data_IF_307434760445
#
_entry.id   IF_307434760445
#
_cell.length_a   1.000
_cell.length_b   1.000
_cell.length_c   1.000
_cell.angle_alpha   90.00
_cell.angle_beta   90.00
_cell.angle_gamma   90.00
#
_symmetry.space_group_name_H-M   'P 1'
#
loop_
_entity.id
_entity.type
_entity.pdbx_description
1 polymer ?
#
# COMPACT_ATOMS: atom_id res chain seq x y z
N UNK A 1 -41.00 -9.77 -31.54
CA UNK A 1 -40.50 -9.07 -30.45
C UNK A 1 -39.23 -9.38 -29.94
N UNK A 2 -38.30 -8.84 -30.13
CA UNK A 2 -37.08 -8.71 -29.92
C UNK A 2 -37.44 -8.29 -28.32
N UNK A 3 -37.25 -8.93 -27.04
CA UNK A 3 -37.10 -8.59 -25.81
C UNK A 3 -35.94 -7.59 -25.20
N UNK A 4 -35.94 -6.80 -25.89
CA UNK A 4 -35.11 -5.49 -24.86
C UNK A 4 -35.18 -5.23 -23.20
N UNK A 5 -33.86 -6.58 -23.50
CA UNK A 5 -33.43 -5.95 -21.88
C UNK A 5 -33.22 -5.13 -21.53
N UNK A 6 -34.03 -4.19 -21.56
CA UNK A 6 -33.07 -3.20 -20.85
C UNK A 6 -33.16 -3.40 -19.03
N UNK A 7 -32.03 -4.12 -19.08
CA UNK A 7 -32.05 -3.42 -17.35
C UNK A 7 -31.42 -2.50 -17.09
N UNK A 8 -32.48 -1.97 -16.63
CA UNK A 8 -32.99 -0.67 -15.61
C UNK A 8 -31.19 0.13 -15.30
N UNK A 9 -30.83 0.93 -15.68
CA UNK A 9 -30.09 2.09 -14.93
C UNK A 9 -30.02 2.52 -13.85
N UNK A 10 -31.26 2.28 -13.08
CA UNK A 10 -32.38 3.05 -12.36
C UNK A 10 -31.29 3.47 -10.57
N UNK A 11 -30.15 2.11 -10.79
CA UNK A 11 -29.47 1.92 -9.23
C UNK A 11 -28.40 2.26 -9.63
N UNK A 12 -27.53 3.03 -10.17
CA UNK A 12 -26.39 3.04 -10.28
C UNK A 12 -25.76 3.28 -8.92
N UNK A 13 -24.51 3.28 -8.57
CA UNK A 13 -24.00 3.77 -7.24
C UNK A 13 -22.15 4.30 -7.58
N UNK A 14 -21.84 5.40 -6.85
CA UNK A 14 -20.88 5.62 -6.86
C UNK A 14 -19.70 4.89 -5.91
N UNK A 15 -18.74 3.97 -6.81
CA UNK A 15 -17.82 3.17 -5.89
C UNK A 15 -16.74 4.30 -4.65
N UNK A 16 -16.58 5.22 -4.83
CA UNK A 16 -15.52 6.41 -4.40
C UNK A 16 -14.56 5.25 -3.85
N UNK A 17 -13.12 4.81 -4.75
CA UNK A 17 -12.22 4.45 -4.62
C UNK A 17 -10.63 5.22 -3.60
N UNK A 18 -11.30 6.48 -3.83
CA UNK A 18 -9.85 7.34 -3.65
C UNK A 18 -9.40 7.22 -2.65
N UNK A 19 -10.38 6.77 -1.69
CA UNK A 19 -9.54 6.82 0.49
C UNK A 19 -8.78 5.53 0.74
N UNK A 20 -8.87 4.24 -0.60
CA UNK A 20 -8.02 3.56 0.11
C UNK A 20 -6.64 3.78 -0.85
N UNK A 21 -6.69 4.62 -1.73
CA UNK A 21 -5.13 5.04 -2.43
C UNK A 21 -4.19 5.27 -0.88
N UNK A 22 -5.07 6.67 -0.54
CA UNK A 22 -4.65 7.22 0.90
C UNK A 22 -4.28 6.12 1.88
N UNK A 23 -4.92 5.06 1.83
CA UNK A 23 -4.71 4.42 2.98
C UNK A 23 -3.22 3.26 2.66
N UNK A 24 -3.17 3.12 1.74
CA UNK A 24 -2.12 2.31 1.12
C UNK A 24 -0.76 3.53 1.00
N UNK A 25 -0.83 4.31 0.07
CA UNK A 25 0.26 5.47 0.62
C UNK A 25 0.59 6.00 1.97
N UNK A 26 -0.23 5.73 2.63
CA UNK A 26 -0.01 6.17 4.61
C UNK A 26 0.80 4.69 4.76
N UNK A 27 0.46 3.23 4.59
CA UNK A 27 1.08 2.45 4.80
C UNK A 27 2.05 2.54 3.97
N UNK A 28 2.86 2.58 2.81
CA UNK A 28 3.98 2.73 2.61
C UNK A 28 4.44 3.73 3.42
N UNK A 29 3.77 4.76 3.32
CA UNK A 29 5.08 6.16 4.30
C UNK A 29 5.54 5.58 5.72
N UNK A 30 4.20 4.82 6.20
CA UNK A 30 5.01 4.20 7.88
C UNK A 30 6.23 2.89 7.23
N UNK A 31 6.08 2.43 6.21
CA UNK A 31 7.60 1.79 6.12
C UNK A 31 8.58 2.58 5.72
N UNK A 32 8.29 3.79 4.79
CA UNK A 32 9.43 4.47 4.81
C UNK A 32 10.26 5.36 6.11
N UNK A 33 9.08 5.18 7.44
CA UNK A 33 9.75 5.88 8.38
C UNK A 33 10.44 5.31 9.43
N UNK A 34 11.01 4.19 8.68
CA UNK A 34 11.99 3.32 9.17
C UNK A 34 13.33 3.91 9.23
N UNK A 35 13.75 5.09 8.11
CA UNK A 35 14.21 6.10 8.17
C UNK A 35 15.11 6.85 9.29
N UNK A 36 14.12 7.49 9.11
CA UNK A 36 13.86 8.11 10.88
C UNK A 36 14.14 7.35 12.09
N UNK A 37 14.08 6.30 12.07
CA UNK A 37 14.00 5.32 12.87
C UNK A 37 15.31 4.72 12.97
N UNK A 38 16.04 4.37 11.86
CA UNK A 38 17.61 3.96 11.92
C UNK A 38 18.15 5.56 12.23
N UNK A 39 18.44 6.35 11.99
CA UNK A 39 18.90 7.51 11.94
C UNK A 39 18.45 8.05 13.89
N UNK A 40 17.57 8.04 14.29
CA UNK A 40 17.17 8.24 15.94
C UNK A 40 18.11 7.35 16.60
N UNK A 41 18.16 5.47 16.32
CA UNK A 41 19.21 5.19 17.57
C UNK A 41 20.87 5.40 16.84
N UNK A 42 21.24 5.86 15.73
CA UNK A 42 22.48 5.99 15.68
C UNK A 42 22.85 7.11 16.79
N UNK A 43 22.12 7.83 17.29
CA UNK A 43 23.19 8.39 18.29
C UNK A 43 22.60 7.75 19.59
N UNK A 44 21.84 7.30 19.87
CA UNK A 44 21.97 6.94 21.40
C UNK A 44 22.18 5.26 21.54
N UNK A 45 23.64 5.12 21.38
CA UNK A 45 24.05 3.79 21.26
C UNK A 45 24.43 3.32 23.00
N UNK A 46 23.49 2.92 23.36
CA UNK A 46 23.95 1.86 24.73
C UNK A 46 22.65 0.52 24.95
N UNK A 47 23.92 -0.25 25.29
CA UNK A 47 23.81 -2.01 25.00
C UNK A 47 22.67 -2.06 25.62
N UNK A 48 21.48 -3.37 24.84
CA UNK A 48 21.25 -4.58 25.45
C UNK A 48 21.69 -5.96 24.93
N UNK A 49 22.84 -6.63 25.41
CA UNK A 49 23.17 -7.93 24.68
C UNK A 49 22.59 -8.53 25.01
N UNK A 50 21.79 -9.19 26.00
CA UNK A 50 21.04 -10.25 26.61
C UNK A 50 19.41 -10.61 25.92
N UNK A 51 19.48 -9.89 24.76
CA UNK A 51 18.15 -10.47 23.98
C UNK A 51 18.43 -10.06 22.26
N UNK A 52 19.26 -9.55 22.43
CA UNK A 52 19.62 -9.34 20.87
C UNK A 52 19.05 -10.10 19.82
N UNK A 53 19.51 -11.12 19.94
CA UNK A 53 19.55 -12.43 19.23
C UNK A 53 17.74 -12.61 18.52
N UNK A 54 17.34 -12.97 19.98
CA UNK A 54 15.56 -13.14 19.69
C UNK A 54 14.77 -11.74 19.08
N UNK A 55 15.29 -10.80 19.59
CA UNK A 55 14.80 -9.09 19.12
C UNK A 55 14.82 -9.46 17.17
N UNK A 56 16.27 -9.71 17.25
CA UNK A 56 16.82 -9.28 15.27
C UNK A 56 15.79 -10.45 14.60
N UNK A 57 15.14 -11.63 15.38
CA UNK A 57 14.59 -12.55 14.63
C UNK A 57 13.29 -12.21 14.85
N UNK A 58 12.65 -11.57 15.47
CA UNK A 58 11.21 -10.80 15.52
C UNK A 58 11.07 -10.10 14.48
N UNK A 59 12.32 -8.92 14.56
CA UNK A 59 12.63 -8.15 13.67
C UNK A 59 12.34 -8.32 11.89
N UNK A 60 12.99 -9.89 11.89
CA UNK A 60 13.16 -10.34 10.23
C UNK A 60 12.15 -11.09 10.12
N UNK A 61 10.88 -11.33 10.67
CA UNK A 61 10.07 -11.78 10.92
C UNK A 61 9.10 -11.32 10.27
N UNK A 62 8.96 -9.84 11.03
CA UNK A 62 7.87 -8.86 10.82
C UNK A 62 8.44 -8.13 9.67
N UNK A 63 9.68 -8.44 8.94
CA UNK A 63 9.65 -7.79 7.83
C UNK A 63 9.20 -8.71 6.76
N UNK A 64 9.33 -9.94 7.01
CA UNK A 64 8.58 -11.11 5.82
C UNK A 64 7.71 -10.84 5.82
N UNK A 65 6.82 -10.72 7.09
CA UNK A 65 5.41 -10.29 7.08
C UNK A 65 4.82 -9.06 5.93
N UNK A 66 5.54 -7.94 6.45
CA UNK A 66 5.10 -6.58 5.64
C UNK A 66 6.02 -7.17 4.07
N UNK A 67 7.00 -8.12 3.74
CA UNK A 67 6.94 -8.20 1.95
C UNK A 67 5.66 -9.22 2.02
N UNK A 68 4.93 -10.14 2.40
CA UNK A 68 3.88 -10.50 2.15
C UNK A 68 2.71 -9.89 2.29
N UNK A 69 2.45 -9.23 3.23
CA UNK A 69 0.96 -7.72 3.18
C UNK A 69 1.16 -7.11 1.73
N UNK A 70 2.90 -6.81 1.83
CA UNK A 70 3.04 -6.17 0.12
C UNK A 70 2.36 -6.88 -0.84
N UNK A 71 2.24 -8.04 -1.15
CA UNK A 71 2.17 -8.38 -2.60
C UNK A 71 0.87 -8.47 -2.07
N UNK A 72 0.47 -9.23 -1.19
CA UNK A 72 -1.41 -9.07 -1.11
C UNK A 72 -2.08 -7.57 -1.38
N UNK A 73 -1.50 -6.82 -1.07
CA UNK A 73 -1.79 -5.72 -0.96
C UNK A 73 -1.95 -5.02 -2.33
N UNK A 74 -1.15 -5.41 -3.29
CA UNK A 74 -0.45 -5.52 -4.97
C UNK A 74 -1.88 -6.39 -5.15
N UNK A 75 -1.76 -7.60 -4.81
CA UNK A 75 -2.68 -8.39 -5.94
C UNK A 75 -4.34 -7.76 -5.68
N UNK A 76 -4.60 -7.26 -4.53
CA UNK A 76 -6.35 -6.78 -4.00
C UNK A 76 -6.15 -5.50 -4.84
N UNK A 77 -4.95 -4.57 -5.11
CA UNK A 77 -5.29 -3.30 -5.82
C UNK A 77 -5.36 -3.50 -7.25
N UNK A 78 -4.75 -4.76 -7.80
CA UNK A 78 -4.99 -5.21 -9.19
C UNK A 78 -6.41 -5.94 -9.55
N UNK A 79 -7.35 -5.98 -8.91
CA UNK A 79 -8.04 -6.84 -8.49
C UNK A 79 -9.07 -5.44 -8.79
N UNK A 80 -8.74 -4.65 -7.76
CA UNK A 80 -9.69 -3.23 -7.55
C UNK A 80 -9.91 -2.81 -8.85
N UNK A 81 -8.51 -2.79 -9.53
CA UNK A 81 -8.15 -1.72 -10.95
C UNK A 81 -9.28 -2.43 -11.84
N UNK A 82 -9.00 -3.57 -11.83
CA UNK A 82 -10.18 -4.89 -12.67
C UNK A 82 -11.68 -4.78 -12.26
N UNK A 83 -12.31 -4.57 -11.35
CA UNK A 83 -13.31 -3.87 -11.02
C UNK A 83 -13.61 -2.74 -11.34
N UNK A 84 -12.87 -2.01 -10.94
CA UNK A 84 -13.06 -0.47 -11.49
C UNK A 84 -12.93 -0.22 -13.02
N UNK A 85 -12.67 -1.39 -13.90
CA UNK A 85 -13.18 -1.04 -15.41
C UNK A 85 -14.48 -1.98 -15.54
N UNK A 86 -14.40 -2.80 -15.26
CA UNK A 86 -15.72 -4.23 -15.31
C UNK A 86 -17.45 -3.80 -14.71
N UNK A 87 -16.94 -3.15 -13.26
CA UNK A 87 -18.06 -2.95 -12.75
C UNK A 87 -18.99 -1.85 -13.30
N UNK A 88 -18.29 -1.24 -14.07
CA UNK A 88 -19.45 0.10 -14.98
C UNK A 88 -20.37 -0.28 -15.63
N UNK A 89 -21.41 0.89 -15.28
CA UNK A 89 -22.39 0.33 -16.72
C UNK A 89 -21.81 0.94 -17.91
N UNK A 90 -22.26 -0.12 -18.94
CA UNK A 90 -21.54 -0.08 -20.22
C UNK A 90 -22.05 1.38 -21.43
N UNK A 91 -23.11 2.03 -20.53
CA UNK A 91 -23.89 3.01 -21.39
C UNK A 91 -23.26 4.64 -20.90
N UNK A 92 -22.73 4.66 -19.69
CA UNK A 92 -22.45 6.36 -18.73
C UNK A 92 -21.26 5.97 -18.48
N UNK A 93 -20.33 5.08 -18.30
CA UNK A 93 -19.08 4.99 -17.82
C UNK A 93 -17.76 5.53 -18.65
N UNK A 94 -16.74 7.01 -17.76
CA UNK A 94 -15.88 7.18 -18.40
C UNK A 94 -14.59 6.04 -17.94
N UNK A 95 -13.86 5.96 -19.16
CA UNK A 95 -12.94 4.83 -19.12
C UNK A 95 -11.88 5.50 -17.57
N UNK A 96 -10.77 4.97 -16.97
CA UNK A 96 -10.20 5.38 -15.75
C UNK A 96 -9.01 6.74 -16.09
N UNK A 97 -8.50 6.59 -17.60
CA UNK A 97 -7.98 7.52 -18.30
C UNK A 97 -8.46 9.04 -18.22
N UNK A 98 -9.54 8.96 -17.88
CA UNK A 98 -10.43 9.99 -18.00
C UNK A 98 -11.02 10.54 -16.14
N UNK A 99 -10.89 9.62 -15.85
CA UNK A 99 -11.26 10.05 -14.09
C UNK A 99 -10.13 10.40 -13.40
N UNK A 100 -10.33 11.70 -12.72
CA UNK A 100 -9.41 12.08 -11.70
C UNK A 100 -9.41 11.10 -10.07
N UNK A 101 -8.04 10.78 -9.73
CA UNK A 101 -7.79 10.32 -8.92
C UNK A 101 -7.97 11.44 -7.39
N UNK A 102 -9.22 11.71 -7.30
CA UNK A 102 -9.48 12.36 -6.38
C UNK A 102 -11.23 12.19 -5.59
N UNK A 103 -11.26 12.54 -4.68
CA UNK A 103 -12.74 12.15 -3.82
C UNK A 103 -13.88 12.90 -5.03
N UNK A 104 -14.95 12.39 -5.27
CA UNK A 104 -16.26 12.87 -5.67
C UNK A 104 -16.56 12.92 -6.90
N UNK A 105 -14.89 12.08 -8.06
CA UNK A 105 -14.67 12.08 -9.47
C UNK A 105 -15.34 10.97 -9.78
N UNK A 106 -15.36 9.81 -9.20
CA UNK A 106 -16.22 8.71 -10.49
C UNK A 106 -17.63 8.97 -10.00
N UNK A 107 -18.77 9.04 -9.57
CA UNK A 107 -19.63 9.70 -9.62
C UNK A 107 -20.37 8.16 -10.26
N UNK A 108 -21.49 8.39 -9.80
CA UNK A 108 -22.66 7.12 -9.96
C UNK A 108 -22.23 6.09 -11.22
N UNK A 109 -21.36 5.09 -11.23
CA UNK A 109 -20.78 4.47 -12.84
C UNK A 109 -21.36 2.77 -12.21
N UNK A 110 -21.52 2.46 -11.30
CA UNK A 110 -21.53 0.96 -10.70
C UNK A 110 -22.90 0.19 -11.23
N UNK A 111 -23.27 -0.85 -11.51
CA UNK A 111 -24.68 -1.20 -10.85
C UNK A 111 -24.38 -1.89 -9.44
N UNK A 112 -25.13 -2.02 -9.41
CA UNK A 112 -25.63 -3.06 -7.67
C UNK A 112 -24.46 -4.04 -7.56
N UNK A 113 -24.34 -5.01 -8.20
CA UNK A 113 -23.69 -6.23 -8.30
C UNK A 113 -22.50 -5.48 -8.70
N UNK A 114 -21.85 -4.92 -9.41
CA UNK A 114 -20.61 -4.33 -9.61
C UNK A 114 -19.90 -3.66 -7.99
N UNK A 115 -21.06 -2.98 -7.64
CA UNK A 115 -20.58 -2.21 -6.01
C UNK A 115 -20.39 -3.03 -5.20
N UNK A 116 -21.13 -4.52 -5.10
CA UNK A 116 -20.78 -5.40 -4.31
C UNK A 116 -19.74 -5.84 -4.04
N UNK A 117 -19.13 -6.35 -5.13
CA UNK A 117 -17.83 -6.83 -5.63
C UNK A 117 -16.72 -6.05 -5.42
N UNK A 118 -16.82 -4.14 -5.82
CA UNK A 118 -15.66 -3.12 -5.02
C UNK A 118 -15.97 -3.16 -3.62
N UNK A 119 -17.22 -3.23 -3.00
CA UNK A 119 -17.18 -3.52 -1.27
C UNK A 119 -16.29 -4.03 -0.55
N UNK A 120 -16.71 -5.85 -1.40
CA UNK A 120 -16.09 -6.97 -0.56
C UNK A 120 -14.59 -6.35 -1.14
N UNK A 121 -14.04 -6.12 -2.16
CA UNK A 121 -12.50 -5.94 -2.31
C UNK A 121 -11.76 -4.44 -1.61
N UNK A 122 -12.63 -3.54 -1.47
CA UNK A 122 -12.74 -2.24 -0.39
C UNK A 122 -12.26 -3.09 1.02
N UNK A 123 -13.31 -3.73 1.59
CA UNK A 123 -13.01 -4.65 3.35
C UNK A 123 -11.74 -5.30 2.85
N UNK A 124 -11.58 -5.86 2.08
CA UNK A 124 -10.19 -6.79 1.77
C UNK A 124 -9.03 -5.91 1.81
N UNK A 125 -9.19 -4.76 1.07
CA UNK A 125 -7.82 -3.66 1.38
C UNK A 125 -7.80 -3.00 2.53
N UNK A 126 -8.79 -2.99 3.27
CA UNK A 126 -8.67 -1.61 4.22
C UNK A 126 -8.15 -2.67 4.67
N UNK A 127 -8.74 -3.80 5.64
CA UNK A 127 -8.31 -4.57 6.46
C UNK A 127 -6.65 -5.28 6.39
N UNK A 128 -6.08 -5.22 5.28
CA UNK A 128 -4.33 -5.71 4.72
C UNK A 128 -3.79 -4.32 4.72
N UNK A 129 -3.98 -3.07 4.64
CA UNK A 129 -3.30 -2.05 5.12
C UNK A 129 -3.62 -1.97 6.60
N UNK A 130 -4.87 -2.05 7.22
CA UNK A 130 -4.57 -1.98 8.61
C UNK A 130 -3.95 -2.92 9.28
N UNK A 131 -3.82 -4.17 9.17
CA UNK A 131 -3.00 -5.26 9.54
C UNK A 131 -1.30 -4.81 9.25
N UNK A 132 -1.20 -4.51 7.90
CA UNK A 132 0.25 -3.72 7.62
C UNK A 132 0.88 -2.40 8.58
N UNK A 133 0.18 -1.68 9.21
CA UNK A 133 0.07 -0.90 10.26
C UNK A 133 0.77 -1.37 11.49
N UNK A 134 -0.21 -2.03 11.77
CA UNK A 134 0.26 -3.11 13.05
C UNK A 134 1.07 -3.81 12.94
N UNK A 135 2.25 -4.74 12.30
CA UNK A 135 2.74 -5.26 11.57
C UNK A 135 4.23 -4.05 11.67
N UNK A 136 4.10 -3.24 10.94
CA UNK A 136 5.10 -1.89 10.99
C UNK A 136 5.24 -1.54 12.42
N UNK A 137 4.11 -0.71 13.42
CA UNK A 137 4.44 -1.16 14.68
C UNK A 137 5.05 -1.57 15.34
N UNK A 138 4.49 -2.97 15.39
CA UNK A 138 5.22 -4.11 15.86
C UNK A 138 6.91 -3.95 15.50
N UNK A 139 6.95 -3.52 14.71
CA UNK A 139 8.50 -3.59 13.57
C UNK A 139 9.68 -3.00 14.70
N UNK A 140 9.05 -1.14 14.71
CA UNK A 140 9.51 -0.40 15.25
C UNK A 140 9.77 -0.47 16.62
N UNK A 141 9.18 -1.21 17.27
CA UNK A 141 9.01 -1.71 18.88
C UNK A 141 10.40 -2.60 18.86
N UNK A 142 10.47 -3.43 17.96
CA UNK A 142 11.61 -4.45 18.33
C UNK A 142 13.01 -3.61 17.90
N UNK A 143 12.78 -3.16 16.53
CA UNK A 143 14.30 -2.20 16.09
C UNK A 143 14.44 -0.84 17.46
N UNK A 144 13.70 -0.38 18.32
CA UNK A 144 14.00 0.12 19.44
C UNK A 144 14.72 -0.37 19.79
N UNK A 145 14.82 -1.81 20.25
CA UNK A 145 16.18 -2.14 21.28
C UNK A 145 17.19 -2.98 20.76
N UNK A 146 17.25 -2.53 19.43
CA UNK A 146 18.36 -3.12 18.49
C UNK A 146 19.52 -2.32 17.76
N UNK A 147 20.74 -2.31 18.03
CA UNK A 147 21.48 -1.24 17.40
C UNK A 147 21.85 -2.18 15.55
N UNK A 148 21.06 -2.14 14.65
CA UNK A 148 20.93 -2.62 13.69
C UNK A 148 21.87 -1.14 12.74
N UNK A 149 23.05 -1.70 12.29
CA UNK A 149 23.69 -1.33 10.76
C UNK A 149 23.44 -1.47 9.71
N UNK A 150 22.55 -0.27 8.99
CA UNK A 150 22.13 -0.88 7.78
C UNK A 150 22.70 0.60 6.84
N UNK A 151 23.38 -0.35 5.45
CA UNK A 151 24.29 0.54 4.98
C UNK A 151 23.43 1.89 4.23
N UNK A 152 24.22 2.82 3.90
CA UNK A 152 23.90 3.71 3.60
C UNK A 152 22.65 3.79 2.25
N UNK A 153 23.12 2.94 1.65
CA UNK A 153 22.35 2.89 -0.28
C UNK A 153 20.98 2.65 0.49
N UNK A 154 20.62 1.71 1.41
CA UNK A 154 19.90 1.18 1.76
C UNK A 154 18.70 1.68 2.65
N UNK A 155 19.16 2.87 3.83
CA UNK A 155 19.00 3.99 4.35
C UNK A 155 18.35 5.53 3.11
N UNK A 156 19.37 5.56 1.95
CA UNK A 156 18.81 6.46 0.90
C UNK A 156 17.25 5.62 0.37
N UNK A 157 17.37 4.47 0.04
CA UNK A 157 16.20 4.12 -1.13
C UNK A 157 14.88 4.22 -0.07
N UNK A 158 14.82 4.02 1.87
CA UNK A 158 14.05 4.40 2.39
C UNK A 158 14.00 5.67 2.32
N UNK A 159 14.52 6.90 2.23
CA UNK A 159 13.97 8.39 2.13
C UNK A 159 13.54 8.18 0.67
N UNK A 160 14.08 7.19 -0.54
CA UNK A 160 13.48 7.77 -1.54
C UNK A 160 11.94 6.94 -2.08
N UNK A 161 11.66 6.22 -0.87
CA UNK A 161 10.24 5.88 -1.00
C UNK A 161 9.01 7.53 -0.46
N UNK A 162 9.59 8.25 0.47
CA UNK A 162 9.48 9.09 0.92
C UNK A 162 9.37 9.92 -0.27
N UNK A 163 10.32 10.33 -0.92
CA UNK A 163 10.35 11.35 -2.14
C UNK A 163 9.24 10.55 -3.30
N UNK A 164 9.13 9.34 -3.16
CA UNK A 164 8.31 8.92 -4.35
C UNK A 164 6.48 8.83 -4.18
N UNK A 165 6.29 9.02 -2.61
CA UNK A 165 4.82 9.04 -2.27
C UNK A 165 4.28 10.84 -1.99
N UNK A 166 5.94 11.41 -2.16
CA UNK A 166 5.41 12.64 -2.35
C UNK A 166 4.94 13.48 -3.87
N UNK A 167 6.00 12.56 -4.44
CA UNK A 167 5.29 13.16 -6.33
C UNK A 167 3.79 12.35 -6.45
N UNK A 168 2.98 10.69 -5.56
CA UNK A 168 2.25 10.55 -6.07
C UNK A 168 1.48 11.38 -5.20
N UNK A 169 1.10 12.20 -4.24
CA UNK A 169 0.18 12.83 -3.80
C UNK A 169 -0.13 14.44 -4.11
N UNK A 170 1.23 14.83 -4.87
CA UNK A 170 0.87 16.50 -5.48
C UNK A 170 0.24 16.53 -6.67
N UNK A 171 0.56 15.31 -7.57
CA UNK A 171 0.63 15.65 -9.13
C UNK A 171 -0.91 15.00 -8.96
N UNK A 172 -1.27 15.61 -10.31
CA UNK A 172 -2.88 15.68 -10.77
C UNK A 172 -2.76 14.07 -11.81
N UNK A 173 -3.07 13.23 -11.14
CA UNK A 173 -3.08 12.10 -11.86
C UNK A 173 -4.64 11.42 -11.70
N UNK A 174 -4.65 10.77 -13.08
CA UNK A 174 -5.75 9.78 -13.67
C UNK A 174 -6.02 8.82 -12.78
N UNK A 175 -6.98 7.50 -12.70
CA UNK A 175 -7.03 6.69 -11.93
C UNK A 175 -6.12 5.06 -12.67
N UNK A 176 -6.21 5.55 -13.60
CA UNK A 176 -4.81 4.63 -14.58
C UNK A 176 -3.44 5.21 -14.73
N UNK A 177 -3.23 6.16 -14.04
CA UNK A 177 -2.02 6.51 -13.89
C UNK A 177 -1.32 6.42 -12.63
N UNK A 178 -2.74 6.46 -11.58
CA UNK A 178 -2.51 6.14 -10.21
C UNK A 178 -2.44 4.69 -9.76
N UNK A 179 -2.94 3.75 -10.51
CA UNK A 179 -2.50 2.70 -10.22
C UNK A 179 -1.03 1.87 -10.95
N UNK A 180 -0.84 2.71 -12.44
CA UNK A 180 0.57 2.20 -12.74
C UNK A 180 1.52 3.06 -11.50
N UNK A 181 1.40 3.79 -11.32
CA UNK A 181 2.45 4.97 -9.98
C UNK A 181 2.57 4.43 -8.92
N UNK A 182 0.84 3.65 -8.18
CA UNK A 182 0.82 2.73 -6.96
C UNK A 182 1.70 1.59 -6.89
N UNK A 183 1.63 1.10 -7.96
CA UNK A 183 2.47 -0.69 -8.53
C UNK A 183 3.93 -0.24 -8.47
N UNK A 184 4.64 0.87 -9.43
CA UNK A 184 5.73 1.13 -8.82
C UNK A 184 6.73 1.64 -7.74
N UNK A 185 5.70 2.21 -6.91
CA UNK A 185 5.82 2.17 -5.72
C UNK A 185 6.01 1.00 -4.61
N UNK A 186 5.04 0.14 -4.71
CA UNK A 186 5.06 -1.13 -3.97
C UNK A 186 5.99 -2.00 -4.17
N UNK A 187 6.23 -2.08 -5.59
CA UNK A 187 7.42 -2.84 -5.98
C UNK A 187 9.01 -2.51 -5.52
N UNK A 188 8.75 -1.06 -5.48
CA UNK A 188 10.00 -0.57 -5.07
C UNK A 188 10.36 -0.77 -3.52
N UNK A 189 9.11 -0.82 -2.87
CA UNK A 189 8.89 -1.09 -1.33
C UNK A 189 9.40 -1.98 -0.64
N UNK A 190 9.14 -3.36 -1.19
CA UNK A 190 9.12 -4.58 -1.29
C UNK A 190 10.57 -4.26 -1.62
N UNK A 191 11.30 -4.17 -2.49
CA UNK A 191 12.36 -4.27 -2.66
C UNK A 191 13.58 -4.07 -1.54
N UNK A 192 13.12 -2.68 -1.42
CA UNK A 192 13.64 -2.09 -0.13
C UNK A 192 13.34 -2.29 1.28
N UNK A 193 12.59 -3.09 1.78
CA UNK A 193 11.92 -4.02 2.92
C UNK A 193 13.05 -5.60 2.54
N UNK A 194 13.43 -5.75 1.63
CA UNK A 194 13.63 -6.94 1.63
C UNK A 194 15.50 -7.06 1.68
N UNK A 195 15.83 -5.64 1.10
CA UNK A 195 17.18 -5.46 1.34
C UNK A 195 16.96 -5.08 3.47
N UNK A 196 16.32 -4.28 3.73
CA UNK A 196 16.53 -3.98 5.15
C UNK A 196 16.88 -5.61 5.82
N UNK A 197 15.87 -6.31 5.38
CA UNK A 197 15.80 -8.06 6.27
C UNK A 197 16.94 -8.41 5.83
N UNK A 198 17.34 -8.66 4.72
CA UNK A 198 19.05 -9.43 4.65
C UNK A 198 20.28 -8.61 5.44
N UNK A 199 20.07 -6.86 5.37
CA UNK A 199 21.59 -6.50 6.30
C UNK A 199 20.92 -7.07 7.77
N UNK A 200 19.60 -6.52 8.21
CA UNK A 200 19.39 -7.40 9.65
C UNK A 200 20.09 -9.05 9.73
N UNK A 201 19.66 -9.95 8.85
CA UNK A 201 19.91 -11.09 9.02
C UNK A 201 21.70 -11.52 8.67
N UNK A 202 22.12 -10.24 8.11
CA UNK A 202 23.97 -10.46 8.03
C UNK A 202 24.24 -9.78 9.54
N UNK A 203 23.57 -9.06 10.33
CA UNK A 203 23.89 -8.75 11.91
C UNK A 203 24.03 -9.85 13.14
N UNK A 204 23.13 -10.83 12.54
CA UNK A 204 23.15 -12.12 13.37
C UNK A 204 24.38 -12.82 13.28
#
# INVERSE_FOLDING_TARGET
MIKNNNVSDEYLVDPEPFSIFLGVAGFLGSVASLAGYIEFKRDQRRFFEQQRGKTLFEARDYLMSLEADIMQIEASLRKLEFILVEGTSTNQSLPLSQLRLEFGTCKPLFTLHGFRKFEETMQELNRLVGKSFDTTSQLFQRLYNLDVRIPKEVYRNLLDIQCRLNKVLRNDLTYEEGFNVYYELIIFTRSVIRNVRTEISRTM
#
